data_IF_623849914969
#
_entry.id   IF_623849914969
#
_cell.length_a   1.000
_cell.length_b   1.000
_cell.length_c   1.000
_cell.angle_alpha   90.00
_cell.angle_beta   90.00
_cell.angle_gamma   90.00
#
_symmetry.space_group_name_H-M   'P 1'
#
loop_
_entity.id
_entity.type
_entity.pdbx_description
1 polymer ?
#
# COMPACT_ATOMS: atom_id res chain seq x y z
N UNK A 1 -18.47 -23.13 -16.44
CA UNK A 1 -18.58 -22.20 -16.77
C UNK A 1 -17.90 -20.95 -16.33
N UNK A 2 -17.26 -20.63 -17.67
CA UNK A 2 -16.24 -19.71 -17.86
C UNK A 2 -16.82 -18.67 -16.99
N UNK A 3 -15.98 -17.89 -16.07
CA UNK A 3 -15.72 -16.58 -15.51
C UNK A 3 -15.28 -15.90 -17.12
N UNK A 4 -15.99 -15.24 -17.83
CA UNK A 4 -15.38 -14.32 -18.37
C UNK A 4 -15.02 -13.08 -18.03
N UNK A 5 -13.35 -12.68 -18.28
CA UNK A 5 -12.81 -11.94 -17.77
C UNK A 5 -13.50 -10.67 -18.30
N UNK A 6 -14.01 -9.76 -17.42
CA UNK A 6 -15.01 -8.58 -17.75
C UNK A 6 -14.47 -8.00 -18.99
N UNK A 7 -14.99 -6.64 -19.65
CA UNK A 7 -14.71 -5.65 -20.44
C UNK A 7 -13.96 -4.94 -19.68
N UNK A 8 -14.05 -5.04 -18.53
CA UNK A 8 -13.52 -3.81 -17.66
C UNK A 8 -11.94 -4.24 -17.45
N UNK A 9 -11.70 -5.56 -17.17
CA UNK A 9 -10.42 -6.14 -16.91
C UNK A 9 -9.82 -6.03 -17.78
N UNK A 10 -10.22 -6.27 -19.27
CA UNK A 10 -9.57 -6.37 -20.18
C UNK A 10 -9.00 -4.77 -20.31
N UNK A 11 -9.41 -3.66 -20.36
CA UNK A 11 -9.59 -2.57 -21.01
C UNK A 11 -7.99 -2.08 -19.99
N UNK A 12 -8.35 -2.08 -17.82
CA UNK A 12 -7.25 -1.76 -17.74
C UNK A 12 -5.95 -2.90 -18.29
N UNK A 13 -5.73 -3.89 -18.85
CA UNK A 13 -4.60 -4.64 -18.72
C UNK A 13 -4.08 -4.61 -20.03
N UNK A 14 -4.97 -4.10 -21.18
CA UNK A 14 -4.38 -3.66 -22.88
C UNK A 14 -4.67 -1.93 -23.20
N UNK A 15 -5.56 -1.32 -22.08
CA UNK A 15 -5.40 -0.17 -22.92
C UNK A 15 -4.59 0.65 -22.40
N UNK A 16 -3.74 1.87 -22.91
CA UNK A 16 -2.84 2.65 -22.53
C UNK A 16 -3.56 4.51 -22.47
N UNK A 17 -2.88 5.01 -21.48
CA UNK A 17 -3.33 6.72 -21.76
C UNK A 17 -5.08 6.62 -21.18
N UNK A 18 -5.55 8.13 -22.28
CA UNK A 18 -6.43 8.46 -21.76
C UNK A 18 -7.82 7.52 -22.35
N UNK A 19 -7.18 6.72 -23.45
CA UNK A 19 -8.29 5.55 -23.57
C UNK A 19 -8.52 4.78 -22.61
N UNK A 20 -7.81 4.31 -21.95
CA UNK A 20 -7.60 3.22 -20.70
C UNK A 20 -9.37 3.99 -20.20
N UNK A 21 -9.35 5.30 -19.61
CA UNK A 21 -9.88 5.97 -18.68
C UNK A 21 -11.46 6.24 -19.04
N UNK A 22 -11.64 6.40 -20.16
CA UNK A 22 -12.80 6.77 -20.73
C UNK A 22 -13.49 5.12 -21.15
N UNK A 23 -12.31 4.31 -21.36
CA UNK A 23 -13.02 3.07 -20.72
C UNK A 23 -13.53 2.38 -20.00
N UNK A 24 -12.58 2.57 -18.93
CA UNK A 24 -13.51 2.49 -17.22
C UNK A 24 -14.44 2.99 -17.60
N UNK A 25 -14.51 4.57 -17.47
CA UNK A 25 -15.70 5.11 -16.80
C UNK A 25 -17.23 4.37 -17.81
N UNK A 26 -16.86 4.37 -18.93
CA UNK A 26 -17.55 3.80 -19.85
C UNK A 26 -18.46 2.65 -19.35
N UNK A 27 -17.82 1.76 -19.17
CA UNK A 27 -17.95 0.24 -19.14
C UNK A 27 -18.52 -0.01 -17.62
N UNK A 28 -18.69 1.27 -16.63
CA UNK A 28 -18.58 0.97 -15.38
C UNK A 28 -20.14 1.64 -15.29
N UNK A 29 -20.68 2.88 -16.36
CA UNK A 29 -21.47 3.26 -16.89
C UNK A 29 -22.58 2.89 -17.51
N UNK A 30 -22.05 1.66 -18.06
CA UNK A 30 -23.08 0.36 -18.80
C UNK A 30 -23.43 -0.65 -17.36
N UNK A 31 -23.34 -0.10 -16.37
CA UNK A 31 -23.25 -1.25 -15.25
C UNK A 31 -22.53 -2.28 -15.11
N UNK A 32 -21.18 -2.25 -15.53
CA UNK A 32 -20.19 -3.66 -14.70
C UNK A 32 -19.95 -3.04 -13.63
N UNK A 33 -19.47 -4.69 -12.71
CA UNK A 33 -19.05 -4.23 -11.24
C UNK A 33 -18.24 -3.78 -11.08
N UNK A 34 -17.86 -2.72 -10.43
CA UNK A 34 -15.71 -2.52 -9.95
C UNK A 34 -15.73 -3.36 -8.85
N UNK A 35 -16.12 -4.00 -8.56
CA UNK A 35 -15.77 -5.33 -7.42
C UNK A 35 -15.83 -6.59 -7.94
N UNK A 36 -15.75 -6.75 -9.51
CA UNK A 36 -15.44 -7.74 -9.79
C UNK A 36 -14.52 -8.66 -10.06
N UNK A 37 -14.74 -9.99 -9.48
CA UNK A 37 -13.19 -10.91 -9.32
C UNK A 37 -12.88 -11.63 -10.49
N UNK A 38 -11.45 -11.65 -10.49
CA UNK A 38 -11.31 -12.73 -11.48
C UNK A 38 -11.11 -14.30 -10.90
N UNK A 39 -10.20 -15.45 -11.70
CA UNK A 39 -9.85 -16.55 -11.30
C UNK A 39 -9.45 -16.08 -9.95
N UNK A 40 -7.95 -15.05 -9.68
CA UNK A 40 -7.34 -15.41 -8.74
C UNK A 40 -8.13 -14.10 -7.73
N UNK A 41 -9.20 -13.84 -7.86
CA UNK A 41 -9.79 -13.34 -6.58
C UNK A 41 -9.59 -11.47 -7.18
N UNK A 42 -8.61 -11.16 -7.91
CA UNK A 42 -8.03 -9.71 -8.68
C UNK A 42 -9.42 -9.22 -8.82
N UNK A 43 -9.43 -7.91 -7.97
CA UNK A 43 -10.53 -6.76 -9.01
C UNK A 43 -9.82 -5.46 -9.33
N UNK A 44 -10.39 -4.99 -9.98
CA UNK A 44 -10.24 -3.89 -11.32
C UNK A 44 -9.06 -3.30 -10.54
N UNK A 45 -9.14 -2.92 -9.59
CA UNK A 45 -8.24 -1.90 -8.01
C UNK A 45 -6.85 -2.77 -8.35
N UNK A 46 -6.84 -3.70 -7.78
CA UNK A 46 -5.56 -4.98 -7.92
C UNK A 46 -4.65 -4.79 -9.27
N UNK A 47 -5.41 -4.82 -10.38
CA UNK A 47 -4.88 -4.92 -11.84
C UNK A 47 -3.78 -3.24 -11.73
N UNK A 48 -4.94 -2.38 -11.55
CA UNK A 48 -4.27 -0.82 -11.91
C UNK A 48 -3.09 -0.28 -10.94
N UNK A 49 -3.10 -1.10 -9.93
CA UNK A 49 -2.09 -1.20 -8.94
C UNK A 49 -0.87 -2.02 -9.82
N UNK A 50 -1.27 -3.28 -10.04
CA UNK A 50 0.34 -4.26 -10.38
C UNK A 50 0.55 -3.40 -11.85
N UNK A 51 -0.54 -2.38 -12.62
CA UNK A 51 0.27 -2.02 -13.82
C UNK A 51 1.31 -0.44 -13.30
N UNK A 52 0.57 -0.04 -12.27
CA UNK A 52 1.59 1.41 -12.00
C UNK A 52 0.87 2.43 -12.43
N UNK A 53 -0.09 1.97 -13.01
CA UNK A 53 -1.44 3.25 -13.43
C UNK A 53 -2.11 4.02 -12.43
N UNK A 54 -1.24 5.33 -11.61
CA UNK A 54 -2.24 6.04 -10.58
C UNK A 54 -3.22 6.73 -11.14
N UNK A 55 -3.50 6.87 -12.30
CA UNK A 55 -4.57 7.57 -12.69
C UNK A 55 -5.93 7.22 -13.07
N UNK A 56 -5.47 5.61 -13.22
CA UNK A 56 -6.44 4.46 -13.27
C UNK A 56 -7.19 4.38 -12.04
N UNK A 57 -5.99 4.07 -11.44
CA UNK A 57 -6.02 3.70 -9.55
C UNK A 57 -7.48 4.84 -8.83
N UNK A 58 -6.58 6.29 -9.73
CA UNK A 58 -7.54 7.51 -8.56
C UNK A 58 -9.07 7.34 -9.51
N UNK A 59 -8.86 7.13 -10.66
CA UNK A 59 -10.37 7.23 -11.11
C UNK A 59 -10.95 6.06 -10.28
N UNK A 60 -10.65 4.61 -10.48
CA UNK A 60 -11.10 3.57 -9.43
C UNK A 60 -12.08 4.18 -8.49
N UNK A 61 -10.75 4.62 -7.61
CA UNK A 61 -11.10 4.86 -5.99
C UNK A 61 -12.19 6.02 -6.10
N UNK A 62 -12.29 6.72 -6.85
CA UNK A 62 -13.08 7.78 -6.97
C UNK A 62 -14.83 7.41 -7.50
N UNK A 63 -14.81 6.34 -8.18
CA UNK A 63 -15.84 5.22 -8.51
C UNK A 63 -16.78 4.65 -7.39
N UNK A 64 -15.52 4.44 -6.33
CA UNK A 64 -15.87 3.79 -4.98
C UNK A 64 -15.30 1.98 -4.82
N UNK A 65 -14.62 1.86 -5.75
CA UNK A 65 -13.35 1.11 -5.63
C UNK A 65 -13.36 0.48 -4.03
N UNK A 66 -13.21 -0.22 -3.76
CA UNK A 66 -12.71 -1.01 -2.57
C UNK A 66 -11.78 -1.00 -2.60
N UNK A 67 -10.54 -0.53 -1.27
CA UNK A 67 -9.05 -0.39 -1.64
C UNK A 67 -8.50 -1.56 -0.37
N UNK A 68 -9.75 -2.27 0.25
CA UNK A 68 -9.59 -3.44 1.18
C UNK A 68 -9.76 -4.53 0.61
N UNK A 69 -10.23 -4.64 -0.90
CA UNK A 69 -10.77 -6.25 -1.21
C UNK A 69 -9.44 -6.66 -1.73
N UNK A 70 -9.62 -8.08 -1.19
CA UNK A 70 -8.76 -9.41 -0.95
C UNK A 70 -8.48 -10.61 -1.70
N UNK A 71 -7.35 -10.51 -2.75
CA UNK A 71 -7.40 -11.65 -3.51
C UNK A 71 -7.39 -13.15 -2.79
N UNK A 72 -6.87 -14.44 -3.47
CA UNK A 72 -6.66 -15.43 -3.27
C UNK A 72 -5.63 -15.56 -2.39
N UNK A 73 -4.62 -14.67 -2.18
CA UNK A 73 -3.61 -14.78 -0.87
C UNK A 73 -3.84 -13.76 -0.07
N UNK A 74 -5.16 -13.43 0.29
CA UNK A 74 -5.04 -12.61 1.46
C UNK A 74 -4.81 -10.85 1.18
N UNK A 75 -4.29 -10.76 -0.15
CA UNK A 75 -3.29 -9.12 -0.86
C UNK A 75 -4.48 -8.22 -1.02
N UNK A 76 -4.25 -7.12 -0.31
CA UNK A 76 -5.23 -5.97 -0.62
C UNK A 76 -4.08 -5.47 -2.16
N UNK A 77 -5.08 -4.45 -2.98
CA UNK A 77 -4.04 -4.10 -3.69
C UNK A 77 -2.79 -2.77 -3.22
N UNK A 78 -2.89 -2.38 -1.84
CA UNK A 78 -1.73 -2.10 -1.03
C UNK A 78 -0.89 -2.81 -1.31
N UNK A 79 -1.02 -4.51 -1.45
CA UNK A 79 0.70 -5.04 -1.91
C UNK A 79 1.27 -4.88 -2.76
N UNK A 80 0.66 -5.12 -3.93
CA UNK A 80 0.59 -4.98 -5.20
C UNK A 80 1.52 -3.25 -5.53
N UNK A 81 1.40 -2.58 -4.71
CA UNK A 81 2.55 -1.58 -4.90
C UNK A 81 4.11 -1.93 -5.07
N UNK A 82 4.31 -2.83 -4.18
CA UNK A 82 5.44 -3.54 -3.90
C UNK A 82 5.81 -4.33 -5.48
N UNK A 83 5.39 -4.57 -6.46
CA UNK A 83 5.68 -5.32 -7.83
C UNK A 83 5.55 -4.16 -8.51
N UNK A 84 5.02 -2.94 -8.60
CA UNK A 84 4.71 -1.72 -9.38
C UNK A 84 5.92 -0.97 -9.78
N UNK A 85 6.00 -0.66 -10.94
CA UNK A 85 7.69 0.15 -11.57
C UNK A 85 7.81 0.79 -10.51
N UNK A 86 9.27 1.31 -10.55
CA UNK A 86 9.87 1.94 -8.96
C UNK A 86 9.30 3.28 -9.19
N UNK A 87 8.94 3.59 -10.08
CA UNK A 87 8.75 5.27 -10.34
C UNK A 87 7.41 5.92 -9.32
N UNK A 88 6.39 4.69 -9.46
CA UNK A 88 4.59 5.03 -9.13
C UNK A 88 4.72 4.55 -7.56
N UNK A 89 5.61 3.67 -6.98
CA UNK A 89 4.82 3.00 -5.63
C UNK A 89 4.68 4.15 -5.03
N UNK A 90 5.33 4.79 -4.63
CA UNK A 90 4.74 6.02 -3.46
C UNK A 90 3.92 6.69 -3.67
N UNK A 91 3.26 7.24 -5.17
CA UNK A 91 2.18 7.57 -5.43
C UNK A 91 0.73 6.69 -5.66
N UNK A 92 1.17 5.84 -5.67
CA UNK A 92 0.14 4.59 -5.39
C UNK A 92 -0.31 4.16 -4.27
N UNK A 93 0.85 3.74 -3.37
CA UNK A 93 0.51 3.94 -1.69
C UNK A 93 -0.35 5.21 -0.90
N UNK A 94 0.24 6.45 -1.70
CA UNK A 94 -0.54 7.47 -1.65
C UNK A 94 -1.91 7.69 -1.88
N UNK A 95 -2.07 7.16 -2.96
CA UNK A 95 -3.78 7.35 -3.42
C UNK A 95 -4.44 6.38 -3.14
N UNK A 96 -4.01 4.76 -2.75
CA UNK A 96 -4.56 3.70 -1.94
C UNK A 96 -4.91 4.23 -0.79
N UNK A 97 -3.77 4.76 0.11
CA UNK A 97 -3.84 5.48 1.71
C UNK A 97 -4.80 6.74 1.73
N UNK A 98 -5.29 7.23 0.83
CA UNK A 98 -6.00 8.96 0.42
C UNK A 98 -7.40 7.80 0.28
N UNK A 99 -7.18 6.87 -0.59
CA UNK A 99 -8.63 6.12 -0.81
C UNK A 99 -9.50 5.31 0.14
N UNK A 100 -8.17 5.30 1.88
CA UNK A 100 -9.18 4.03 2.82
C UNK A 100 -8.81 3.21 2.87
N UNK A 101 -7.70 2.92 2.18
CA UNK A 101 -6.50 1.82 2.15
C UNK A 101 -6.43 1.57 3.48
N UNK A 102 -6.68 0.31 4.02
CA UNK A 102 -6.15 -0.55 5.20
C UNK A 102 -4.44 -1.24 5.33
N UNK A 103 -3.79 -0.14 6.35
CA UNK A 103 -2.50 -0.73 6.22
C UNK A 103 -1.86 -2.17 6.79
N UNK A 104 -2.99 -2.40 7.63
CA UNK A 104 -3.08 -3.65 9.00
C UNK A 104 -3.16 -4.66 8.67
N UNK A 105 -3.59 -4.88 7.50
CA UNK A 105 -4.11 -6.49 6.81
C UNK A 105 -3.30 -7.06 5.92
N UNK A 106 -3.31 -8.54 6.85
CA UNK A 106 -1.92 -9.33 6.36
C UNK A 106 -2.42 -10.24 5.38
N UNK A 107 -1.39 -10.81 4.21
CA UNK A 107 -1.49 -11.74 3.70
C UNK A 107 -2.03 -13.00 4.50
N UNK A 108 -2.18 -14.20 3.55
CA UNK A 108 -1.92 -15.65 3.97
C UNK A 108 -0.84 -16.05 4.89
N UNK A 109 0.53 -15.25 4.15
CA UNK A 109 2.05 -15.68 5.11
C UNK A 109 2.22 -14.92 6.46
N UNK A 110 0.67 -14.52 6.60
CA UNK A 110 0.62 -13.51 8.08
C UNK A 110 1.15 -12.37 8.34
N UNK A 111 2.51 -11.81 6.80
CA UNK A 111 2.86 -10.37 6.33
C UNK A 111 1.88 -9.18 6.38
N UNK A 112 2.31 -8.23 7.08
CA UNK A 112 1.36 -6.64 6.47
C UNK A 112 2.40 -6.11 5.48
N UNK A 113 1.32 -5.83 4.58
CA UNK A 113 1.98 -5.09 3.28
C UNK A 113 3.45 -4.28 3.72
N UNK A 114 3.83 -3.68 4.30
CA UNK A 114 5.24 -3.31 4.89
C UNK A 114 6.42 -4.55 5.37
N UNK A 115 5.87 -5.56 5.89
CA UNK A 115 6.45 -6.74 5.95
C UNK A 115 6.89 -7.14 5.30
N UNK A 116 5.72 -7.48 4.14
CA UNK A 116 5.71 -8.08 2.90
C UNK A 116 6.74 -7.61 1.99
N UNK A 117 7.08 -6.01 1.38
CA UNK A 117 8.02 -5.04 1.08
C UNK A 117 9.28 -5.42 1.66
N UNK A 118 9.75 -5.68 3.01
CA UNK A 118 10.49 -5.70 3.92
C UNK A 118 11.28 -7.10 3.27
N UNK A 119 10.18 -7.88 2.99
CA UNK A 119 11.35 -9.37 2.87
C UNK A 119 11.26 -9.41 1.60
N UNK A 120 10.60 -8.91 0.24
CA UNK A 120 10.13 -8.85 -1.24
C UNK A 120 11.86 -7.92 -1.18
N UNK A 121 12.02 -6.77 -0.73
CA UNK A 121 13.16 -6.08 -1.33
C UNK A 121 14.66 -6.33 -0.56
N UNK A 122 14.50 -7.38 0.93
CA UNK A 122 15.28 -7.47 1.55
C UNK A 122 16.05 -9.06 0.51
N UNK A 123 15.09 -9.58 -0.48
CA UNK A 123 15.81 -10.29 -1.14
C UNK A 123 16.50 -9.37 -2.62
N UNK A 124 15.93 -8.36 -2.60
CA UNK A 124 16.66 -7.51 -3.85
C UNK A 124 17.03 -6.13 -3.19
N UNK A 125 18.36 -6.11 -2.14
CA UNK A 125 18.89 -4.94 -2.05
C UNK A 125 18.22 -3.19 -1.90
N UNK A 126 17.72 -3.47 -0.69
CA UNK A 126 17.42 -2.54 -0.10
C UNK A 126 17.97 -2.21 0.94
N UNK A 127 18.57 -0.50 1.49
CA UNK A 127 19.58 -0.26 2.88
C UNK A 127 17.98 0.49 3.42
N UNK A 128 16.88 0.34 4.17
CA UNK A 128 16.06 1.21 5.03
C UNK A 128 16.74 2.75 5.43
N UNK A 129 16.61 3.71 5.02
CA UNK A 129 16.25 4.86 5.78
C UNK A 129 15.93 4.60 7.16
N UNK A 130 16.36 5.14 8.10
CA UNK A 130 16.26 4.79 9.47
C UNK A 130 15.08 5.82 10.13
N UNK A 131 13.66 5.22 9.83
CA UNK A 131 12.47 5.60 10.54
C UNK A 131 13.16 6.46 11.86
N UNK A 132 12.53 7.44 11.84
CA UNK A 132 12.99 8.44 13.30
C UNK A 132 11.82 7.74 14.54
N UNK A 133 12.59 7.02 15.15
CA UNK A 133 12.43 6.83 16.79
C UNK A 133 11.34 7.40 17.49
N UNK A 134 10.24 7.12 17.37
CA UNK A 134 9.82 8.35 18.00
C UNK A 134 9.66 8.38 20.02
N UNK A 135 10.55 9.25 20.29
CA UNK A 135 11.18 9.01 21.58
C UNK A 135 9.57 9.53 22.35
N UNK A 136 9.13 8.43 23.46
CA UNK A 136 7.76 8.46 24.64
C UNK A 136 8.49 8.93 25.32
N UNK A 137 8.05 10.26 26.41
CA UNK A 137 8.51 11.09 27.35
C UNK A 137 8.73 10.50 28.63
N UNK A 138 9.83 9.77 29.23
CA UNK A 138 9.66 8.84 29.92
C UNK A 138 9.23 10.04 31.56
N UNK A 139 8.58 9.72 32.26
CA UNK A 139 7.68 10.64 33.33
C UNK A 139 8.85 10.56 34.62
N UNK A 140 8.16 11.83 35.21
CA UNK A 140 8.86 12.67 35.91
C UNK A 140 9.66 12.33 37.40
N UNK A 141 10.86 11.81 38.04
CA UNK A 141 11.22 12.05 39.23
C UNK A 141 10.61 10.90 40.43
N UNK A 142 10.98 11.51 41.67
CA UNK A 142 12.17 12.19 42.51
C UNK A 142 13.59 11.66 43.02
N UNK A 143 14.57 12.20 42.84
CA UNK A 143 15.22 13.20 44.00
C UNK A 143 16.34 12.14 44.78
N UNK A 144 17.38 12.43 44.86
CA UNK A 144 19.03 12.56 45.93
C UNK A 144 19.49 11.18 46.37
N UNK A 145 20.79 11.67 47.24
CA UNK A 145 21.54 12.90 47.31
C UNK A 145 22.59 13.14 46.62
N UNK A 146 23.20 14.45 46.31
CA UNK A 146 24.15 14.83 45.59
C UNK A 146 25.65 14.91 46.76
N UNK A 147 26.80 13.57 45.97
CA UNK A 147 27.87 14.03 47.32
C UNK A 147 28.73 15.11 46.90
N UNK A 148 28.46 16.29 47.66
CA UNK A 148 29.24 17.56 47.51
C UNK A 148 31.27 17.05 47.55
N UNK A 149 31.96 17.90 46.18
CA UNK A 149 33.36 17.78 46.59
C UNK A 149 33.57 18.41 47.48
N UNK A 150 35.23 17.78 47.74
CA UNK A 150 36.03 18.70 48.70
C UNK A 150 37.31 19.23 48.33
N UNK A 151 37.96 19.81 47.62
CA UNK A 151 38.74 20.39 47.15
C UNK A 151 40.02 21.01 48.10
N UNK A 152 41.21 20.83 47.90
CA UNK A 152 42.71 21.49 48.50
C UNK A 152 43.11 21.02 49.11
N UNK A 153 44.77 21.49 48.64
CA UNK A 153 46.07 21.31 49.11
C UNK A 153 46.31 22.05 50.30
N UNK A 154 47.67 21.34 51.61
CA UNK A 154 48.23 22.20 52.04
C UNK A 154 48.98 20.61 52.44
N UNK A 155 50.38 20.92 53.50
CA UNK A 155 51.39 21.44 53.15
C UNK A 155 52.82 21.21 52.24
#
# INVERSE_FOLDING_TARGET
MERQQTKLYFAIWKLKGNEKLQAIKYFISCGEDIHERDKNELTPLHQAVGCGDVEAVKLLLGLGANPNAIDIYGRTPLFYTAFSPKYNGRQLDEALIAGNADTTIYDVNGHTRDQFVYSFKSSMFYRPEPEAVEEQPEEVAPSAPVKRAGRRKHD
#
